data_IF_069342790372
#
_entry.id   IF_069342790372
#
_cell.length_a   1.000
_cell.length_b   1.000
_cell.length_c   1.000
_cell.angle_alpha   90.00
_cell.angle_beta   90.00
_cell.angle_gamma   90.00
#
_symmetry.space_group_name_H-M   'P 1'
#
loop_
_entity.id
_entity.type
_entity.pdbx_description
1 polymer ?
#
# COMPACT_ATOMS: atom_id res chain seq x y z
N UNK A 1 -46.97 -11.17 30.62
CA UNK A 1 -45.91 -10.96 29.24
C UNK A 1 -45.75 -9.57 29.19
N UNK A 2 -44.57 -9.23 29.38
CA UNK A 2 -44.50 -7.69 29.10
C UNK A 2 -44.25 -7.89 27.98
N UNK A 3 -44.85 -6.47 27.40
CA UNK A 3 -44.60 -5.86 26.22
C UNK A 3 -43.05 -6.01 25.11
N UNK A 4 -42.33 -5.66 25.90
CA UNK A 4 -40.84 -6.07 25.50
C UNK A 4 -40.71 -7.16 25.00
N UNK A 5 -41.10 -8.36 25.93
CA UNK A 5 -40.37 -9.69 25.43
C UNK A 5 -41.16 -10.07 24.57
N UNK A 6 -42.42 -9.50 23.99
CA UNK A 6 -42.46 -9.94 22.48
C UNK A 6 -41.96 -9.29 21.21
N UNK A 7 -41.30 -7.92 21.48
CA UNK A 7 -40.72 -7.34 20.87
C UNK A 7 -39.55 -7.73 20.23
N UNK A 8 -38.54 -7.95 21.76
CA UNK A 8 -37.64 -8.78 21.31
C UNK A 8 -37.65 -10.27 21.00
N UNK A 9 -38.44 -11.02 20.49
CA UNK A 9 -39.18 -12.39 20.03
C UNK A 9 -39.00 -12.51 18.30
N UNK A 10 -39.59 -10.90 18.52
CA UNK A 10 -39.97 -10.70 17.03
C UNK A 10 -38.52 -10.60 15.92
N UNK A 11 -37.35 -9.03 16.79
CA UNK A 11 -36.86 -9.18 16.54
C UNK A 11 -35.58 -10.47 16.32
N UNK A 12 -36.07 -11.56 17.15
CA UNK A 12 -34.82 -12.33 17.10
C UNK A 12 -35.24 -13.27 15.91
N UNK A 13 -36.79 -13.48 15.58
CA UNK A 13 -36.75 -14.44 14.02
C UNK A 13 -37.16 -13.47 13.82
N UNK A 14 -36.80 -12.43 13.14
CA UNK A 14 -37.06 -11.35 11.67
C UNK A 14 -34.89 -11.48 11.01
N UNK A 15 -33.69 -12.01 12.27
CA UNK A 15 -32.84 -12.16 12.05
C UNK A 15 -32.23 -13.41 11.84
N UNK A 16 -33.22 -14.22 11.59
CA UNK A 16 -32.95 -15.54 11.48
C UNK A 16 -33.38 -16.46 9.38
N UNK A 17 -33.50 -15.11 9.22
CA UNK A 17 -34.05 -15.45 7.42
C UNK A 17 -34.21 -14.65 6.26
N UNK A 18 -32.54 -14.17 6.66
CA UNK A 18 -31.81 -13.92 5.77
C UNK A 18 -31.66 -15.12 4.65
N UNK A 19 -32.03 -15.28 3.17
CA UNK A 19 -31.84 -16.58 2.68
C UNK A 19 -30.03 -16.19 2.22
N UNK A 20 -29.26 -17.53 2.29
CA UNK A 20 -27.62 -17.32 1.96
C UNK A 20 -27.55 -16.59 0.40
N UNK A 21 -29.00 -16.69 -0.44
CA UNK A 21 -28.78 -16.62 -2.31
C UNK A 21 -28.95 -14.95 -1.81
N UNK A 22 -29.57 -13.88 -1.14
CA UNK A 22 -29.07 -12.56 -1.74
C UNK A 22 -28.00 -11.83 -1.83
N UNK A 23 -27.06 -12.32 -0.67
CA UNK A 23 -25.58 -12.51 -0.28
C UNK A 23 -24.54 -12.75 -1.36
N UNK A 24 -24.66 -13.63 -1.65
CA UNK A 24 -24.08 -14.02 -3.13
C UNK A 24 -24.37 -14.14 -4.28
N UNK A 25 -25.66 -13.31 -4.99
CA UNK A 25 -25.88 -12.50 -5.99
C UNK A 25 -24.81 -11.30 -5.67
N UNK A 26 -25.00 -10.49 -5.06
CA UNK A 26 -24.34 -9.33 -5.06
C UNK A 26 -22.83 -9.35 -4.93
N UNK A 27 -22.34 -10.36 -3.78
CA UNK A 27 -21.22 -11.05 -4.50
C UNK A 27 -20.85 -11.33 -5.59
N UNK A 28 -21.31 -12.07 -6.37
CA UNK A 28 -21.45 -12.58 -7.86
C UNK A 28 -21.48 -11.39 -9.05
N UNK A 29 -22.58 -10.09 -8.32
CA UNK A 29 -22.41 -9.15 -9.49
C UNK A 29 -21.50 -8.40 -9.56
N UNK A 30 -20.72 -7.95 -8.18
CA UNK A 30 -19.98 -6.92 -7.97
C UNK A 30 -18.44 -7.50 -8.63
N UNK A 31 -18.39 -8.74 -8.39
CA UNK A 31 -17.06 -9.81 -9.20
C UNK A 31 -17.11 -9.53 -10.53
N UNK A 32 -18.29 -9.65 -10.85
CA UNK A 32 -18.42 -9.68 -12.69
C UNK A 32 -18.39 -8.47 -12.99
N UNK A 33 -18.79 -6.95 -12.33
CA UNK A 33 -18.75 -5.93 -13.07
C UNK A 33 -17.10 -5.79 -13.03
N UNK A 34 -16.47 -6.35 -12.14
CA UNK A 34 -15.00 -5.40 -11.81
C UNK A 34 -13.93 -6.50 -12.73
N UNK A 35 -14.40 -7.65 -13.01
CA UNK A 35 -13.87 -8.78 -14.20
C UNK A 35 -14.21 -7.94 -15.72
N UNK A 36 -14.95 -7.49 -16.14
CA UNK A 36 -15.27 -6.93 -17.19
C UNK A 36 -14.22 -5.42 -17.36
N UNK A 37 -14.20 -4.85 -15.85
CA UNK A 37 -13.51 -3.02 -16.18
C UNK A 37 -11.98 -3.83 -16.19
N UNK A 38 -11.81 -4.82 -15.98
CA UNK A 38 -10.28 -4.80 -15.98
C UNK A 38 -9.23 -5.79 -17.64
N UNK A 39 -10.40 -5.43 -18.38
CA UNK A 39 -9.94 -5.89 -19.82
C UNK A 39 -9.40 -7.45 -20.06
N UNK A 40 -9.56 -8.24 -19.15
CA UNK A 40 -9.42 -9.63 -18.99
C UNK A 40 -9.64 -10.56 -20.21
N UNK A 41 -8.44 -10.85 -21.22
CA UNK A 41 -8.37 -11.89 -22.24
C UNK A 41 -9.10 -13.29 -21.73
N UNK A 42 -10.14 -12.91 -22.48
CA UNK A 42 -11.21 -14.30 -22.10
C UNK A 42 -10.56 -15.53 -23.14
N UNK A 43 -11.08 -17.07 -22.18
CA UNK A 43 -10.58 -18.29 -22.74
C UNK A 43 -11.32 -18.24 -24.39
N UNK A 44 -10.76 -18.78 -25.65
CA UNK A 44 -11.48 -18.87 -26.81
C UNK A 44 -11.98 -20.01 -26.71
N UNK A 45 -12.33 -20.75 -25.88
CA UNK A 45 -13.30 -22.22 -25.82
C UNK A 45 -13.67 -22.07 -24.10
N UNK A 46 -14.78 -22.35 -23.66
CA UNK A 46 -15.10 -22.58 -22.26
C UNK A 46 -15.12 -21.15 -21.36
N UNK A 47 -16.10 -21.09 -20.16
CA UNK A 47 -15.78 -19.70 -19.54
C UNK A 47 -14.66 -19.80 -18.54
N UNK A 48 -14.30 -18.67 -18.67
CA UNK A 48 -13.24 -17.48 -18.00
C UNK A 48 -12.04 -17.20 -18.57
N UNK A 49 -10.86 -16.70 -17.99
CA UNK A 49 -9.99 -15.91 -18.35
C UNK A 49 -8.94 -17.04 -18.88
N UNK A 50 -7.79 -16.47 -19.58
CA UNK A 50 -6.56 -16.93 -20.29
C UNK A 50 -5.46 -16.27 -18.98
N UNK A 51 -4.80 -17.81 -18.30
CA UNK A 51 -3.37 -17.52 -17.06
C UNK A 51 -2.08 -17.22 -18.20
N UNK A 52 -2.18 -15.97 -18.49
CA UNK A 52 -1.00 -15.21 -18.84
C UNK A 52 -0.56 -14.49 -18.02
N UNK A 53 0.82 -13.89 -18.15
CA UNK A 53 1.37 -12.43 -17.16
C UNK A 53 0.80 -11.21 -17.47
N UNK A 54 -0.37 -11.05 -19.07
CA UNK A 54 -0.64 -9.95 -19.13
C UNK A 54 -2.08 -9.47 -18.40
N UNK A 55 -2.58 -10.84 -18.20
CA UNK A 55 -4.10 -10.97 -17.22
C UNK A 55 -3.29 -10.48 -15.60
N UNK A 56 -2.24 -11.07 -15.17
CA UNK A 56 -2.03 -11.16 -14.30
C UNK A 56 -1.52 -9.69 -13.57
N UNK A 57 -0.71 -8.91 -14.83
CA UNK A 57 -0.27 -7.31 -14.48
C UNK A 57 -1.81 -6.82 -14.65
N UNK A 58 -3.01 -6.79 -15.37
CA UNK A 58 -3.97 -5.96 -15.59
C UNK A 58 -4.92 -6.37 -14.00
N UNK A 59 -4.95 -7.67 -13.55
CA UNK A 59 -5.13 -7.91 -11.79
C UNK A 59 -4.46 -7.12 -10.80
N UNK A 60 -2.96 -7.06 -10.86
CA UNK A 60 -2.39 -6.23 -10.04
C UNK A 60 -2.43 -4.88 -9.73
N UNK A 61 -2.54 -4.21 -11.30
CA UNK A 61 -2.66 -3.09 -11.25
C UNK A 61 -4.04 -2.49 -11.20
N UNK A 62 -5.24 -2.78 -11.53
CA UNK A 62 -6.50 -2.63 -11.86
C UNK A 62 -7.72 -3.08 -10.57
N UNK A 63 -7.14 -4.52 -10.12
CA UNK A 63 -8.06 -5.11 -8.67
C UNK A 63 -8.50 -3.99 -7.76
N UNK A 64 -9.41 -3.49 -7.27
CA UNK A 64 -10.14 -2.79 -6.42
C UNK A 64 -9.28 -2.90 -5.02
N UNK A 65 -8.82 -3.65 -4.87
CA UNK A 65 -7.98 -3.89 -3.48
C UNK A 65 -6.47 -4.23 -3.97
N UNK A 66 -5.70 -4.25 -4.60
CA UNK A 66 -4.87 -4.42 -5.15
C UNK A 66 -4.32 -2.63 -5.86
N UNK A 67 -4.93 -2.28 -6.89
CA UNK A 67 -4.39 -1.18 -7.57
C UNK A 67 -4.20 -0.34 -6.34
N UNK A 68 -2.84 0.19 -6.52
CA UNK A 68 -1.89 1.66 -6.40
C UNK A 68 -1.92 1.20 -4.86
N UNK A 69 -1.52 -0.03 -4.15
CA UNK A 69 -1.32 -0.68 -3.25
C UNK A 69 0.31 -1.06 -3.17
N UNK A 70 0.93 -1.59 -4.14
CA UNK A 70 2.41 -2.25 -4.61
C UNK A 70 3.13 -1.23 -5.36
N UNK A 71 4.04 -0.47 -4.74
CA UNK A 71 4.85 0.56 -4.80
C UNK A 71 6.66 -0.37 -4.68
N UNK A 72 7.06 0.78 -5.44
CA UNK A 72 8.87 0.37 -5.22
C UNK A 72 9.39 1.45 -4.20
N UNK A 73 10.02 0.96 -3.34
CA UNK A 73 10.43 2.13 -2.04
C UNK A 73 11.82 2.28 -2.82
N UNK A 74 12.30 2.97 -3.35
CA UNK A 74 13.76 3.70 -3.73
C UNK A 74 14.42 4.03 -3.09
N UNK A 75 14.00 3.60 -1.57
CA UNK A 75 15.22 4.33 -0.43
C UNK A 75 16.20 2.54 0.10
N UNK A 76 14.89 1.98 0.00
CA UNK A 76 15.12 0.81 0.33
C UNK A 76 15.62 -0.61 -0.50
N UNK A 77 15.44 0.10 -1.76
CA UNK A 77 15.42 -0.72 -2.87
C UNK A 77 14.17 -2.14 -2.74
N UNK A 78 12.88 -2.29 -2.08
CA UNK A 78 12.25 -3.37 -1.57
C UNK A 78 10.99 -2.86 -2.55
N UNK A 79 10.18 -3.98 -2.70
CA UNK A 79 8.58 -3.84 -3.27
C UNK A 79 7.29 -3.65 -1.90
N UNK A 80 6.77 -2.79 -1.63
CA UNK A 80 6.14 -2.45 -0.32
C UNK A 80 4.64 -2.48 -0.73
N UNK A 81 3.52 -3.07 0.32
CA UNK A 81 2.31 -2.88 0.30
C UNK A 81 2.27 -1.47 1.08
N UNK A 82 2.05 -0.23 0.03
CA UNK A 82 2.04 1.30 1.31
C UNK A 82 0.70 1.42 1.39
N UNK A 83 -0.05 0.48 1.18
CA UNK A 83 -1.86 1.01 1.20
C UNK A 83 -2.01 -0.62 2.38
N UNK A 84 -2.36 -0.78 3.47
CA UNK A 84 -2.94 -1.81 4.16
C UNK A 84 -3.91 -2.56 3.22
N UNK A 85 -4.08 -3.73 2.92
CA UNK A 85 -4.87 -4.42 1.78
C UNK A 85 -5.30 -5.50 2.65
N UNK A 86 -7.13 -5.43 2.93
CA UNK A 86 -7.12 -6.77 3.14
C UNK A 86 -7.37 -8.27 2.29
N UNK A 87 -6.68 -9.29 2.25
CA UNK A 87 -7.39 -9.91 1.61
C UNK A 87 -6.90 -11.32 2.33
N UNK A 88 -8.24 -12.69 1.87
CA UNK A 88 -8.44 -13.71 2.72
C UNK A 88 -8.61 -13.69 4.01
N UNK A 89 -8.95 -12.56 4.71
CA UNK A 89 -9.35 -12.71 6.01
C UNK A 89 -7.83 -11.81 6.84
N UNK A 90 -6.99 -11.49 6.06
CA UNK A 90 -5.63 -11.05 6.66
C UNK A 90 -5.39 -9.50 6.31
N UNK A 91 -4.99 -8.41 7.34
CA UNK A 91 -4.33 -7.40 6.43
C UNK A 91 -2.79 -7.64 6.61
N UNK A 92 -2.55 -7.11 5.43
CA UNK A 92 -1.40 -6.85 4.87
C UNK A 92 -0.66 -5.62 4.50
N UNK A 93 0.67 -5.48 4.73
CA UNK A 93 1.30 -3.99 4.57
C UNK A 93 2.47 -4.02 4.86
N UNK A 94 3.76 -3.57 4.58
CA UNK A 94 4.83 -3.42 4.61
C UNK A 94 5.41 -3.92 3.53
N UNK A 95 6.81 -4.25 3.60
CA UNK A 95 7.82 -5.15 2.17
C UNK A 95 7.28 -6.20 2.14
N UNK A 96 6.71 -6.74 0.97
CA UNK A 96 6.32 -7.72 0.14
C UNK A 96 7.49 -9.22 0.80
N UNK A 97 7.22 -9.85 1.02
CA UNK A 97 7.68 -11.15 1.37
C UNK A 97 6.78 -12.60 0.84
N UNK A 98 6.84 -13.78 1.22
CA UNK A 98 6.84 -15.02 0.79
C UNK A 98 5.34 -14.99 1.08
N UNK A 99 5.13 -14.29 2.53
CA UNK A 99 3.72 -14.85 2.93
C UNK A 99 2.32 -13.76 2.01
N UNK A 100 2.76 -12.82 1.50
CA UNK A 100 2.26 -11.76 1.53
C UNK A 100 1.91 -12.00 -0.45
N UNK A 101 3.32 -12.51 -0.94
CA UNK A 101 2.73 -13.27 -2.10
C UNK A 101 1.86 -14.78 -2.31
N UNK A 102 1.63 -15.41 -1.21
CA UNK A 102 1.05 -16.36 -1.54
C UNK A 102 -0.17 -16.33 -0.88
N UNK A 103 -0.17 -15.03 -0.33
CA UNK A 103 -1.88 -14.52 -0.06
C UNK A 103 -2.35 -13.91 -1.07
N UNK A 104 -1.42 -12.92 -2.01
CA UNK A 104 -1.90 -12.32 -2.97
C UNK A 104 -2.01 -13.44 -3.80
N UNK A 105 -1.44 -14.59 -4.26
CA UNK A 105 -1.78 -15.70 -5.12
C UNK A 105 -3.10 -16.95 -4.44
N UNK A 106 -3.30 -16.75 -3.26
CA UNK A 106 -4.79 -17.28 -2.84
C UNK A 106 -5.95 -16.65 -3.40
N UNK A 107 -5.87 -15.19 -3.24
CA UNK A 107 -6.79 -14.33 -3.45
C UNK A 107 -7.46 -14.19 -4.96
N UNK A 108 -5.98 -14.50 -5.79
CA UNK A 108 -6.64 -14.15 -7.07
C UNK A 108 -7.38 -15.67 -7.52
N UNK A 109 -6.46 -16.67 -7.36
CA UNK A 109 -7.02 -18.15 -7.59
C UNK A 109 -8.85 -18.25 -7.27
N UNK A 110 -8.61 -17.41 -6.22
CA UNK A 110 -10.07 -17.73 -5.48
C UNK A 110 -11.36 -16.86 -6.47
N UNK A 111 -10.66 -15.43 -6.58
CA UNK A 111 -11.90 -14.24 -6.99
C UNK A 111 -11.51 -14.13 -8.67
N UNK A 112 -10.26 -14.97 -9.37
CA UNK A 112 -10.86 -14.76 -10.49
C UNK A 112 -10.41 -15.85 -11.29
N UNK A 113 -10.60 -17.54 -10.62
CA UNK A 113 -10.28 -18.62 -10.82
C UNK A 113 -8.89 -18.51 -11.71
N UNK A 114 -7.86 -18.44 -11.53
CA UNK A 114 -6.41 -18.25 -12.25
C UNK A 114 -5.49 -18.98 -11.29
N UNK A 115 -4.56 -19.98 -11.18
CA UNK A 115 -3.89 -20.17 -10.39
C UNK A 115 -2.28 -19.83 -11.24
N UNK A 116 -1.60 -19.16 -10.69
CA UNK A 116 -0.57 -18.36 -11.34
C UNK A 116 0.85 -19.21 -10.12
N UNK A 117 1.85 -19.52 -10.76
CA UNK A 117 3.32 -20.04 -10.13
C UNK A 117 3.55 -18.67 -9.42
N UNK A 118 4.24 -19.11 -7.87
CA UNK A 118 4.73 -18.08 -6.94
C UNK A 118 5.51 -17.13 -7.98
N UNK A 119 6.36 -17.77 -8.46
CA UNK A 119 7.36 -16.92 -9.39
C UNK A 119 7.03 -15.82 -10.18
N UNK A 120 6.12 -16.31 -11.13
CA UNK A 120 4.81 -15.41 -11.78
C UNK A 120 4.43 -14.12 -11.16
N UNK A 121 4.13 -14.45 -10.28
CA UNK A 121 3.37 -13.32 -9.11
C UNK A 121 4.54 -12.46 -8.82
N UNK A 122 5.48 -12.93 -8.40
CA UNK A 122 6.63 -12.17 -8.16
C UNK A 122 6.96 -11.11 -8.89
N UNK A 123 7.69 -11.48 -10.39
CA UNK A 123 8.20 -11.19 -11.38
C UNK A 123 7.24 -9.53 -11.59
N UNK A 124 5.80 -10.16 -11.47
CA UNK A 124 4.41 -9.03 -11.91
C UNK A 124 4.70 -8.25 -10.84
N UNK A 125 4.68 -8.88 -9.83
CA UNK A 125 5.05 -7.55 -8.76
C UNK A 125 6.04 -6.48 -8.72
N UNK A 126 7.28 -7.05 -8.77
CA UNK A 126 8.14 -6.25 -9.49
C UNK A 126 7.97 -5.13 -10.91
N UNK A 127 7.53 -5.43 -12.00
CA UNK A 127 6.59 -4.85 -12.86
C UNK A 127 6.09 -3.96 -12.28
N UNK A 128 4.84 -4.06 -12.00
CA UNK A 128 3.99 -3.30 -11.28
C UNK A 128 4.21 -2.26 -10.12
N UNK A 129 5.50 -2.97 -9.71
CA UNK A 129 5.74 -1.63 -8.18
C UNK A 129 6.70 -0.47 -8.81
N UNK A 130 7.78 -1.53 -9.90
CA UNK A 130 8.36 -0.03 -10.79
C UNK A 130 7.92 0.84 -11.96
N UNK A 131 6.66 0.66 -11.58
CA UNK A 131 5.50 1.35 -12.50
C UNK A 131 5.43 2.99 -11.46
N UNK A 132 5.03 2.42 -10.42
CA UNK A 132 4.82 3.18 -9.26
C UNK A 132 6.07 3.34 -8.21
N UNK A 133 7.18 3.96 -8.23
CA UNK A 133 7.82 4.05 -6.96
C UNK A 133 7.66 5.39 -6.58
N UNK A 134 7.91 5.02 -5.30
CA UNK A 134 7.96 6.37 -3.70
C UNK A 134 9.68 6.12 -3.34
N UNK A 135 9.50 7.38 -2.47
CA UNK A 135 10.39 7.59 -1.56
C UNK A 135 10.12 7.85 -0.03
N UNK A 136 10.40 7.27 1.19
CA UNK A 136 9.45 7.51 2.21
C UNK A 136 10.19 8.61 2.69
N UNK A 137 11.50 9.04 2.72
CA UNK A 137 12.62 10.02 3.16
C UNK A 137 12.63 11.01 2.63
N UNK A 138 12.24 11.28 0.97
CA UNK A 138 12.15 12.54 0.51
C UNK A 138 10.41 13.00 0.81
N UNK A 139 9.55 12.05 0.74
CA UNK A 139 8.46 12.56 0.63
C UNK A 139 8.17 12.85 2.29
N UNK A 140 8.55 12.28 3.27
CA UNK A 140 9.06 13.35 4.95
C UNK A 140 9.07 14.36 4.47
N UNK A 141 11.04 14.67 4.23
CA UNK A 141 11.18 15.84 3.76
C UNK A 141 10.36 16.88 3.50
N UNK A 142 9.47 16.97 2.56
CA UNK A 142 8.74 17.76 1.65
C UNK A 142 7.36 18.10 2.53
N UNK A 143 7.18 17.25 3.28
CA UNK A 143 6.11 17.56 4.47
C UNK A 143 6.65 17.77 5.47
N UNK A 144 7.61 18.21 5.91
CA UNK A 144 8.35 19.00 7.08
C UNK A 144 8.76 20.28 6.79
N UNK A 145 8.89 20.26 5.15
CA UNK A 145 9.65 21.52 4.70
C UNK A 145 7.83 22.49 4.71
N UNK A 146 6.81 21.77 4.28
CA UNK A 146 5.68 22.50 3.90
C UNK A 146 5.24 22.86 5.56
N UNK A 147 5.21 22.14 6.45
CA UNK A 147 4.93 22.16 8.24
C UNK A 147 5.64 23.63 8.59
N UNK A 148 6.91 23.71 8.23
CA UNK A 148 8.09 24.44 8.82
C UNK A 148 7.66 26.07 8.11
N UNK A 149 6.98 26.08 6.88
CA UNK A 149 6.63 27.11 6.46
C UNK A 149 5.63 27.88 7.07
N UNK A 150 4.93 27.28 7.33
CA UNK A 150 3.66 27.53 8.43
C UNK A 150 3.92 28.35 9.86
N UNK A 151 5.07 27.32 10.84
CA UNK A 151 5.64 27.87 11.77
C UNK A 151 5.32 29.18 11.74
N UNK A 152 5.24 30.07 12.95
CA UNK A 152 5.14 31.68 12.70
C UNK A 152 6.41 32.01 13.76
N UNK A 153 6.88 30.95 14.55
CA UNK A 153 8.35 31.07 15.73
C UNK A 153 8.84 29.74 15.42
N UNK A 154 9.80 30.31 14.42
CA UNK A 154 10.94 29.40 13.85
C UNK A 154 11.88 29.83 14.32
N UNK A 155 12.43 28.34 15.19
CA UNK A 155 13.70 28.49 16.22
C UNK A 155 14.70 28.31 15.37
N UNK A 156 15.90 28.61 15.66
CA UNK A 156 17.35 28.00 15.52
C UNK A 156 17.63 26.90 15.49
N UNK A 157 17.58 25.94 13.91
CA UNK A 157 18.15 24.32 14.51
C UNK A 157 18.66 24.19 15.18
N UNK A 158 20.05 25.17 15.28
CA UNK A 158 21.42 25.05 16.01
C UNK A 158 21.56 24.81 17.45
N UNK A 159 20.24 25.91 17.92
CA UNK A 159 20.02 25.77 19.55
C UNK A 159 19.62 24.29 19.78
N UNK A 160 18.57 23.96 19.36
CA UNK A 160 17.79 22.17 19.27
C UNK A 160 19.15 21.63 19.66
N UNK A 161 19.85 21.43 18.53
CA UNK A 161 21.12 20.38 18.09
C UNK A 161 22.26 20.62 19.41
N UNK A 162 22.82 21.89 19.39
CA UNK A 162 23.52 22.39 20.69
C UNK A 162 22.77 22.06 22.18
N UNK A 163 21.80 21.94 22.39
CA UNK A 163 20.84 21.26 23.70
C UNK A 163 21.39 19.89 23.34
N UNK A 164 21.45 19.07 22.59
CA UNK A 164 21.03 17.56 22.94
C UNK A 164 22.44 17.16 22.42
N UNK A 165 23.39 17.97 21.83
CA UNK A 165 24.64 17.16 21.43
C UNK A 165 25.56 17.84 22.27
N UNK A 166 25.13 18.81 23.03
CA UNK A 166 26.22 19.53 24.15
C UNK A 166 27.14 20.09 23.72
N UNK A 167 27.09 20.87 22.21
CA UNK A 167 28.53 21.48 21.46
C UNK A 167 28.29 22.54 22.04
N UNK A 168 29.55 23.46 21.57
CA UNK A 168 29.63 24.48 22.10
C UNK A 168 29.01 25.54 20.98
N UNK A 169 28.30 26.49 21.60
CA UNK A 169 28.00 27.56 20.49
C UNK A 169 29.27 28.63 20.14
N UNK A 170 30.08 28.27 18.83
CA UNK A 170 30.75 29.14 17.82
C UNK A 170 30.51 28.71 16.92
N UNK A 171 31.63 29.60 16.13
CA UNK A 171 30.99 29.81 14.67
C UNK A 171 31.10 28.80 13.78
N UNK A 172 32.28 27.53 14.06
CA UNK A 172 33.23 26.52 14.05
C UNK A 172 31.67 25.47 13.45
N UNK A 173 31.26 25.56 15.32
CA UNK A 173 30.61 24.23 15.18
C UNK A 173 28.73 24.43 14.51
N UNK A 174 28.91 25.90 14.17
CA UNK A 174 27.71 26.26 13.38
C UNK A 174 27.36 25.98 12.30
N UNK A 175 28.74 26.24 11.28
CA UNK A 175 28.89 25.67 10.04
C UNK A 175 28.85 24.50 9.51
N UNK A 176 29.83 23.73 10.23
CA UNK A 176 29.76 22.08 10.25
C UNK A 176 28.38 21.52 10.40
N UNK A 177 27.67 21.93 11.26
CA UNK A 177 26.40 21.44 11.44
C UNK A 177 25.38 21.95 10.26
N UNK A 178 25.17 22.62 9.84
CA UNK A 178 24.50 24.18 8.82
C UNK A 178 25.32 22.64 7.33
N UNK A 179 26.63 22.40 7.52
CA UNK A 179 26.92 21.40 6.43
C UNK A 179 26.40 20.26 6.34
N UNK A 180 26.54 19.78 7.70
CA UNK A 180 26.31 17.96 8.26
C UNK A 180 24.41 18.33 7.18
N UNK A 181 23.61 19.08 8.12
CA UNK A 181 22.56 18.79 7.55
C UNK A 181 22.14 19.08 6.37
N UNK A 182 22.49 20.29 5.79
CA UNK A 182 22.52 19.56 3.80
C UNK A 182 23.28 19.17 3.42
N UNK A 183 24.52 18.17 3.56
CA UNK A 183 24.72 17.51 2.99
C UNK A 183 23.60 16.07 2.71
N UNK A 184 23.49 15.89 4.19
CA UNK A 184 22.28 14.62 4.46
C UNK A 184 21.47 15.06 3.76
N UNK A 185 20.70 16.02 3.43
CA UNK A 185 19.13 16.53 2.88
C UNK A 185 19.52 16.29 1.65
N UNK A 186 20.49 16.71 0.51
CA UNK A 186 20.77 16.61 -0.90
C UNK A 186 21.16 15.39 -1.08
N UNK A 187 21.77 14.65 -0.24
CA UNK A 187 21.89 13.30 -0.85
C UNK A 187 20.72 12.69 -0.81
N UNK A 188 19.45 12.51 0.25
CA UNK A 188 18.16 12.22 -0.12
C UNK A 188 17.67 12.66 -1.62
N UNK A 189 17.75 14.02 -1.82
CA UNK A 189 17.40 14.32 -3.26
C UNK A 189 17.97 13.87 -4.50
N UNK A 190 19.34 14.06 -4.10
CA UNK A 190 20.59 13.70 -5.40
C UNK A 190 21.74 12.64 -4.46
N UNK A 191 21.07 11.18 -4.69
CA UNK A 191 22.03 10.52 -4.34
C UNK A 191 23.77 10.40 -4.63
N UNK A 192 23.91 11.33 -6.26
CA UNK A 192 25.12 11.61 -6.73
C UNK A 192 26.12 12.80 -5.88
N UNK A 193 25.18 13.29 -5.01
CA UNK A 193 26.15 14.50 -4.82
C UNK A 193 27.20 14.01 -3.77
N UNK A 194 28.32 14.68 -4.25
CA UNK A 194 29.45 14.17 -3.14
C UNK A 194 29.33 15.51 -2.06
N UNK A 195 29.20 14.71 -1.14
CA UNK A 195 29.80 15.46 0.14
C UNK A 195 30.85 14.88 1.25
N UNK A 196 31.95 15.48 0.72
CA UNK A 196 33.07 15.57 1.02
C UNK A 196 34.05 16.56 2.57
#
# INVERSE_FOLDING_TARGET
MNNNDIVNKIIKEDQQQIPPTVVDLTQARETSEEHNSLDLTPKTKGKGFVITLDNLKKILSGDSKLKGAIQYNTFTYEIDVTKSIKLNGRTLSGTIDDLIIREIRAYIATKYKMDYKKGDIADILEVVAGEHSYNPLKDYLESCESEYKELVNQRDPFDILRHYLNIKDDEYNRIIMDLFFRGAVAKVFDPTVKFD
#
